data_IF_759382072163
#
_entry.id   IF_759382072163
#
_cell.length_a   1.000
_cell.length_b   1.000
_cell.length_c   1.000
_cell.angle_alpha   90.00
_cell.angle_beta   90.00
_cell.angle_gamma   90.00
#
_symmetry.space_group_name_H-M   'P 1'
#
loop_
_entity.id
_entity.type
_entity.pdbx_description
1 polymer ?
#
# COMPACT_ATOMS: atom_id res chain seq x y z
N UNK A 1 0.12 21.15 -22.95
CA UNK A 1 0.48 20.35 -22.24
C UNK A 1 -0.71 19.27 -22.54
N UNK A 2 -0.87 17.99 -23.33
CA UNK A 2 -2.14 16.98 -23.15
C UNK A 2 -2.11 16.11 -21.91
N UNK A 3 -3.32 16.45 -21.20
CA UNK A 3 -3.29 15.78 -19.68
C UNK A 3 -3.05 14.59 -20.29
N UNK A 4 -2.26 13.85 -19.31
CA UNK A 4 -1.88 12.06 -19.23
C UNK A 4 -3.02 11.90 -19.52
N UNK A 5 -3.58 10.52 -20.44
CA UNK A 5 -4.96 9.99 -20.05
C UNK A 5 -4.65 8.56 -19.66
N UNK A 6 -4.80 8.36 -18.13
CA UNK A 6 -4.61 7.31 -17.76
C UNK A 6 -5.80 6.35 -18.25
N UNK A 7 -5.79 5.70 -19.23
CA UNK A 7 -6.33 4.04 -19.39
C UNK A 7 -7.04 3.79 -18.53
N UNK A 8 -8.32 3.22 -18.44
CA UNK A 8 -9.00 2.81 -17.63
C UNK A 8 -8.52 1.43 -16.70
N UNK A 9 -8.26 0.50 -17.80
CA UNK A 9 -7.56 -1.22 -17.36
C UNK A 9 -6.33 -0.78 -16.90
N UNK A 10 -5.15 0.19 -17.09
CA UNK A 10 -4.02 -0.03 -15.99
C UNK A 10 -4.37 0.37 -14.80
N UNK A 11 -5.61 1.28 -14.15
CA UNK A 11 -5.89 1.65 -13.07
C UNK A 11 -6.53 0.09 -11.94
N UNK A 12 -6.08 -0.66 -12.29
CA UNK A 12 -6.53 -2.08 -11.59
C UNK A 12 -5.70 -2.91 -10.42
N UNK A 13 -6.03 -2.70 -9.28
CA UNK A 13 -5.12 -3.62 -8.31
C UNK A 13 -4.42 -4.59 -9.71
N UNK A 14 -3.51 -5.48 -9.29
CA UNK A 14 -3.38 -7.21 -10.11
C UNK A 14 -3.11 -7.72 -9.23
N UNK A 15 -3.96 -7.66 -8.21
CA UNK A 15 -4.41 -8.62 -6.58
C UNK A 15 -5.56 -8.55 -6.39
N UNK A 16 -6.32 -7.65 -6.28
CA UNK A 16 -7.85 -7.68 -6.33
C UNK A 16 -8.88 -7.35 -7.20
N UNK A 17 -8.44 -7.20 -8.59
CA UNK A 17 -8.51 -6.33 -9.83
C UNK A 17 -9.32 -5.24 -9.63
N UNK A 18 -9.92 -4.60 -8.62
CA UNK A 18 -10.73 -3.37 -8.36
C UNK A 18 -9.88 -2.12 -8.61
N UNK A 19 -10.40 -1.34 -8.88
CA UNK A 19 -9.70 0.06 -9.12
C UNK A 19 -9.10 0.60 -8.70
N UNK A 20 -7.96 1.24 -8.61
CA UNK A 20 -6.88 2.14 -7.52
C UNK A 20 -7.03 3.57 -7.77
N UNK A 21 -8.55 3.49 -6.87
CA UNK A 21 -8.85 5.32 -6.70
C UNK A 21 -7.52 6.02 -5.99
N UNK A 22 -6.84 5.68 -5.10
CA UNK A 22 -6.15 6.46 -4.49
C UNK A 22 -4.55 5.91 -4.74
N UNK A 23 -3.81 6.60 -5.68
CA UNK A 23 -2.81 5.82 -6.16
C UNK A 23 -1.68 6.47 -5.39
N UNK A 24 -1.22 5.75 -4.36
CA UNK A 24 -0.04 6.05 -2.94
C UNK A 24 0.88 5.05 -3.42
N UNK A 25 2.13 5.44 -4.18
CA UNK A 25 3.05 3.66 -3.67
C UNK A 25 3.65 3.76 -2.34
N UNK A 26 4.17 2.22 -2.19
CA UNK A 26 4.39 1.91 -0.84
C UNK A 26 5.78 2.68 -0.73
N UNK A 27 6.48 2.87 -1.11
CA UNK A 27 7.38 4.05 -0.88
C UNK A 27 6.91 5.61 -0.42
N UNK A 28 5.94 5.69 -1.24
CA UNK A 28 5.45 7.39 -0.76
C UNK A 28 4.74 7.18 0.63
N UNK A 29 3.89 5.99 0.78
CA UNK A 29 2.85 5.44 2.19
C UNK A 29 3.96 5.53 3.07
N UNK A 30 5.18 4.97 3.17
CA UNK A 30 6.19 4.64 3.78
C UNK A 30 6.51 5.99 4.42
N UNK A 31 6.83 6.84 3.40
CA UNK A 31 7.62 7.88 4.12
C UNK A 31 6.72 9.13 4.55
N UNK A 32 5.37 8.72 4.37
CA UNK A 32 4.21 9.78 5.47
C UNK A 32 3.80 8.94 6.82
N UNK A 33 4.29 7.58 7.01
CA UNK A 33 3.73 6.75 7.89
C UNK A 33 4.87 7.22 8.90
N UNK A 34 6.84 6.93 8.39
CA UNK A 34 7.44 7.21 8.87
C UNK A 34 7.71 8.67 9.69
N UNK A 35 7.22 9.92 9.09
CA UNK A 35 6.65 11.11 9.50
C UNK A 35 5.77 10.76 11.10
N UNK A 36 5.35 10.42 11.23
CA UNK A 36 4.54 10.06 12.54
C UNK A 36 4.78 9.07 13.06
N UNK A 37 5.08 7.98 12.58
CA UNK A 37 5.32 6.63 13.24
C UNK A 37 6.77 5.71 12.71
N UNK A 38 7.83 6.44 13.44
CA UNK A 38 8.95 5.88 12.24
C UNK A 38 9.52 4.08 12.65
N UNK A 39 9.09 3.98 14.17
CA UNK A 39 9.43 2.13 14.11
C UNK A 39 8.62 1.78 13.30
N UNK A 40 7.15 1.85 12.69
CA UNK A 40 6.53 0.86 11.36
C UNK A 40 6.88 1.47 10.27
N UNK A 41 7.15 2.65 9.58
CA UNK A 41 7.60 3.04 8.52
C UNK A 41 8.81 2.02 8.22
N UNK A 42 9.88 1.68 8.88
CA UNK A 42 10.95 1.30 9.02
C UNK A 42 10.48 -0.60 8.31
N UNK A 43 9.41 -0.57 9.28
CA UNK A 43 8.61 -2.40 9.04
C UNK A 43 8.40 -2.30 7.56
N UNK A 44 7.99 -1.74 6.85
CA UNK A 44 6.81 -1.40 5.84
C UNK A 44 7.83 -1.96 4.17
N UNK A 45 7.45 -2.85 4.01
CA UNK A 45 8.04 -3.42 2.89
C UNK A 45 7.89 -2.58 1.04
N UNK A 46 8.69 -1.90 -0.17
CA UNK A 46 8.76 -1.90 -0.81
C UNK A 46 8.56 -2.30 -2.10
N UNK A 47 7.57 -3.32 -2.59
CA UNK A 47 7.73 -4.06 -3.54
C UNK A 47 7.53 -2.68 -4.87
N UNK A 48 9.08 -3.11 -6.11
CA UNK A 48 8.50 -2.33 -7.03
C UNK A 48 7.69 -2.77 -7.82
N UNK A 49 7.23 -2.31 -9.00
CA UNK A 49 6.62 -2.50 -9.66
C UNK A 49 7.11 -1.33 -11.24
N UNK A 50 6.76 -2.01 -12.25
CA UNK A 50 7.27 -1.11 -13.83
C UNK A 50 6.07 -0.90 -14.46
N UNK A 51 4.63 -1.61 -13.79
CA UNK A 51 3.76 -1.58 -15.04
C UNK A 51 2.59 -1.02 -13.33
N UNK A 52 1.57 -0.27 -14.48
CA UNK A 52 0.04 0.02 -13.84
C UNK A 52 -0.05 1.85 -13.59
N UNK A 53 -0.75 1.68 -12.33
CA UNK A 53 -1.19 3.18 -12.42
C UNK A 53 0.20 4.29 -11.88
N UNK A 54 0.40 5.46 -12.25
CA UNK A 54 1.16 6.41 -11.61
C UNK A 54 1.21 6.81 -10.13
N UNK A 55 2.23 6.63 -9.42
CA UNK A 55 1.92 7.72 -7.85
C UNK A 55 1.97 8.85 -7.98
N UNK A 56 0.25 9.09 -7.31
CA UNK A 56 0.23 11.17 -7.34
C UNK A 56 1.53 11.52 -6.80
N UNK A 57 2.39 11.27 -5.79
CA UNK A 57 3.40 11.63 -5.07
C UNK A 57 4.69 11.78 -6.02
N UNK A 58 5.22 10.88 -6.18
CA UNK A 58 6.37 10.22 -6.93
C UNK A 58 6.22 9.92 -8.63
N UNK A 59 5.48 9.98 -9.34
CA UNK A 59 5.17 9.27 -10.73
C UNK A 59 5.39 7.76 -11.20
N UNK A 60 6.23 6.88 -10.31
CA UNK A 60 6.92 5.62 -10.33
C UNK A 60 5.33 5.15 -10.25
N UNK A 61 5.67 3.69 -10.98
CA UNK A 61 4.31 2.99 -11.59
C UNK A 61 3.82 2.10 -10.47
N UNK A 62 2.90 1.83 -10.10
CA UNK A 62 2.31 0.81 -8.99
C UNK A 62 1.22 0.29 -9.66
N UNK A 63 0.95 -1.19 -9.31
CA UNK A 63 -0.64 -1.92 -9.54
C UNK A 63 -0.61 -2.64 -8.70
N UNK A 64 -0.20 -1.99 -7.49
CA UNK A 64 -1.11 -2.63 -6.04
C UNK A 64 -2.08 -1.86 -5.13
N UNK A 65 -3.38 -1.97 -4.65
CA UNK A 65 -3.60 -0.74 -4.02
C UNK A 65 -3.46 -0.40 -2.98
N UNK A 66 -3.55 0.56 -2.33
CA UNK A 66 -3.46 0.27 -0.61
C UNK A 66 -3.81 -0.30 0.41
N UNK A 67 -5.12 -1.12 -0.32
CA UNK A 67 -5.57 -1.91 0.87
C UNK A 67 -5.00 -3.53 0.46
N UNK A 68 -4.61 -4.05 -0.73
CA UNK A 68 -4.07 -5.16 -0.87
C UNK A 68 -2.45 -4.93 -0.08
N UNK A 69 -2.06 -3.61 -0.33
CA UNK A 69 -0.73 -3.61 0.22
C UNK A 69 -0.89 -3.63 1.99
N UNK A 70 -1.41 -2.73 2.45
CA UNK A 70 -1.83 -3.14 3.83
C UNK A 70 -1.90 -4.29 4.29
N UNK A 71 -2.56 -5.59 3.55
CA UNK A 71 -2.65 -6.72 4.38
C UNK A 71 -1.34 -7.50 4.34
N UNK A 72 -0.65 -7.66 2.64
CA UNK A 72 0.66 -8.15 2.94
C UNK A 72 1.62 -7.52 3.78
N UNK A 73 1.73 -5.93 3.78
CA UNK A 73 2.80 -5.73 5.10
C UNK A 73 1.99 -5.79 6.57
N UNK A 74 0.39 -6.52 6.97
CA UNK A 74 0.44 -6.57 8.41
C UNK A 74 1.08 -8.15 7.91
N UNK A 75 0.79 -8.87 7.30
CA UNK A 75 1.62 -9.87 7.41
C UNK A 75 2.90 -10.28 7.57
N UNK A 76 3.78 -9.47 6.99
CA UNK A 76 4.98 -9.15 6.96
C UNK A 76 5.49 -8.46 8.35
N UNK A 77 4.82 -7.73 8.96
CA UNK A 77 5.21 -6.75 10.02
C UNK A 77 4.87 -8.08 11.41
N UNK A 78 3.78 -8.69 10.95
CA UNK A 78 3.58 -9.98 12.25
C UNK A 78 4.87 -11.16 12.55
N UNK A 79 5.20 -11.18 11.30
CA UNK A 79 6.12 -12.63 10.87
C UNK A 79 7.75 -11.82 11.85
N UNK A 80 7.79 -10.36 11.50
CA UNK A 80 8.88 -9.88 11.83
C UNK A 80 9.14 -8.95 13.30
N UNK A 81 7.86 -8.58 13.47
CA UNK A 81 7.75 -7.59 15.26
C UNK A 81 6.55 -7.83 15.22
N UNK A 82 5.62 -8.92 15.80
CA UNK A 82 4.74 -9.72 16.15
C UNK A 82 3.84 -7.78 17.15
N UNK A 83 5.07 -7.24 18.36
CA UNK A 83 4.16 -5.97 18.54
C UNK A 83 3.53 -5.00 18.04
N UNK A 84 4.61 -4.60 16.99
CA UNK A 84 4.11 -3.68 16.01
C UNK A 84 3.03 -3.39 15.13
N UNK A 85 2.53 -5.28 15.10
CA UNK A 85 1.38 -5.95 13.94
C UNK A 85 -0.06 -5.10 14.41
N UNK A 86 -0.30 -5.22 16.05
CA UNK A 86 -1.26 -5.06 16.61
C UNK A 86 -1.90 -3.23 15.98
N UNK A 87 -0.80 -2.37 16.99
CA UNK A 87 -0.56 -0.77 16.62
C UNK A 87 -0.83 -1.06 14.65
N UNK A 88 -0.38 -1.17 13.48
CA UNK A 88 -0.50 -1.22 12.48
C UNK A 88 -1.86 -1.70 12.14
N UNK A 89 -2.65 -2.95 12.57
CA UNK A 89 -4.26 -3.10 12.60
C UNK A 89 -5.24 -1.52 13.03
N UNK A 90 -4.40 -1.46 13.76
CA UNK A 90 -5.65 -0.26 14.42
C UNK A 90 -5.46 0.90 13.82
N UNK A 91 -4.41 1.39 12.95
CA UNK A 91 -3.87 2.54 12.45
C UNK A 91 -4.49 2.41 10.89
N UNK A 92 -4.88 1.09 10.61
CA UNK A 92 -4.75 0.80 8.44
C UNK A 92 -6.46 -0.06 9.15
N UNK A 93 -7.09 -0.23 10.20
CA UNK A 93 -8.54 -0.40 9.87
C UNK A 93 -8.69 -2.21 10.27
N UNK A 94 -7.44 -2.81 9.81
CA UNK A 94 -7.25 -4.46 9.45
C UNK A 94 -8.13 -5.43 10.54
N UNK A 95 -9.03 -5.49 10.23
CA UNK A 95 -10.14 -6.60 11.44
C UNK A 95 -9.52 -7.88 10.19
N UNK A 96 -9.24 -8.55 11.03
CA UNK A 96 -9.32 -10.02 10.89
C UNK A 96 -10.88 -10.42 11.41
N UNK A 97 -12.00 -10.71 10.22
CA UNK A 97 -13.21 -11.73 11.17
C UNK A 97 -12.57 -12.36 11.86
N UNK A 98 -12.85 -12.61 12.95
CA UNK A 98 -12.77 -13.96 13.55
C UNK A 98 -13.58 -15.09 12.76
N UNK A 99 -12.96 -16.02 12.26
CA UNK A 99 -13.76 -16.87 11.71
C UNK A 99 -14.12 -17.74 13.03
N UNK A 100 -15.59 -17.58 12.97
CA UNK A 100 -16.31 -18.59 13.86
C UNK A 100 -16.94 -19.57 13.64
#
# INVERSE_FOLDING_TARGET
MKPAQIQPEEAKCIVCQEAITNPICPECMRKQIKGWHPSLGESLVIPKSETGVRCLFCGKYMGVCAHCYSEEADDLIGRKRPKLQKEFREIFGLRKEAQI
#
